data_IF_532131337337
#
_entry.id   IF_532131337337
#
_cell.length_a   1.000
_cell.length_b   1.000
_cell.length_c   1.000
_cell.angle_alpha   90.00
_cell.angle_beta   90.00
_cell.angle_gamma   90.00
#
_symmetry.space_group_name_H-M   'P 1'
#
loop_
_entity.id
_entity.type
_entity.pdbx_description
1 polymer ?
#
# COMPACT_ATOMS: atom_id res chain seq x y z
N UNK A 1 -39.61 -7.79 24.81
CA UNK A 1 -39.99 -7.23 25.74
C UNK A 1 -40.08 -5.97 26.18
N UNK A 2 -39.32 -4.75 25.26
CA UNK A 2 -38.90 -3.41 25.43
C UNK A 2 -39.21 -3.01 24.70
N UNK A 3 -39.89 -2.90 23.36
CA UNK A 3 -41.34 -2.43 23.56
C UNK A 3 -42.89 -2.06 23.80
N UNK A 4 -43.18 -2.89 24.71
CA UNK A 4 -44.47 -3.63 24.75
C UNK A 4 -44.37 -2.70 25.85
N UNK A 5 -43.06 -2.51 27.29
CA UNK A 5 -43.19 -1.94 28.40
C UNK A 5 -42.71 -0.09 27.60
N UNK A 6 -42.19 0.23 27.00
CA UNK A 6 -42.68 1.54 26.47
C UNK A 6 -43.47 1.92 26.05
N UNK A 7 -44.36 1.24 25.47
CA UNK A 7 -45.82 1.22 24.95
C UNK A 7 -47.19 1.39 26.25
N UNK A 8 -46.87 0.84 26.97
CA UNK A 8 -47.32 0.93 28.38
C UNK A 8 -47.10 2.19 29.27
N UNK A 9 -46.36 2.38 28.96
CA UNK A 9 -45.55 4.13 30.09
C UNK A 9 -45.80 4.93 29.24
N UNK A 10 -46.14 5.25 27.99
CA UNK A 10 -46.75 6.76 26.93
C UNK A 10 -47.98 6.53 27.44
N UNK A 11 -48.78 5.46 27.55
CA UNK A 11 -50.55 5.09 27.88
C UNK A 11 -50.53 5.77 29.17
N UNK A 12 -49.95 5.43 30.04
CA UNK A 12 -50.28 6.27 31.26
C UNK A 12 -50.09 7.43 31.96
N UNK A 13 -49.03 7.99 30.98
CA UNK A 13 -48.14 9.51 31.02
C UNK A 13 -49.61 10.47 30.37
N UNK A 14 -49.95 9.55 29.25
CA UNK A 14 -50.94 10.29 28.63
C UNK A 14 -52.38 10.63 29.52
N UNK A 15 -52.81 9.03 30.11
CA UNK A 15 -54.46 9.12 30.79
C UNK A 15 -53.85 10.16 31.95
N UNK A 16 -52.68 10.62 32.57
CA UNK A 16 -52.66 11.36 33.60
C UNK A 16 -52.45 13.02 33.15
N UNK A 17 -52.20 12.86 31.84
CA UNK A 17 -52.10 14.66 31.27
C UNK A 17 -53.56 14.73 30.98
N UNK A 18 -54.42 13.66 30.33
CA UNK A 18 -55.84 13.94 30.10
C UNK A 18 -57.34 14.19 31.61
N UNK A 19 -56.28 13.36 33.13
CA UNK A 19 -56.95 14.23 34.41
C UNK A 19 -56.77 15.31 34.89
N UNK A 20 -55.19 15.66 34.32
CA UNK A 20 -55.16 17.14 34.84
C UNK A 20 -55.68 18.48 34.11
N UNK A 21 -55.68 18.06 32.58
CA UNK A 21 -56.68 19.23 31.73
C UNK A 21 -58.19 18.73 32.23
N UNK A 22 -58.50 17.87 32.62
CA UNK A 22 -60.23 17.97 33.21
C UNK A 22 -59.76 18.66 34.71
N UNK A 23 -59.31 18.53 35.47
CA UNK A 23 -59.33 19.56 36.82
C UNK A 23 -58.45 20.77 36.62
N UNK A 24 -58.50 21.06 35.45
CA UNK A 24 -58.77 22.59 34.89
C UNK A 24 -56.96 23.02 35.13
N UNK A 25 -55.72 22.16 35.71
CA UNK A 25 -54.75 22.58 35.90
C UNK A 25 -54.09 22.87 35.08
N UNK A 26 -54.18 22.81 33.47
CA UNK A 26 -53.14 23.14 32.28
C UNK A 26 -53.61 24.07 31.58
N UNK A 27 -52.70 25.20 31.45
CA UNK A 27 -53.05 26.62 30.39
C UNK A 27 -53.00 26.37 29.16
N UNK A 28 -52.75 25.11 28.88
CA UNK A 28 -52.49 24.68 27.22
C UNK A 28 -53.16 22.89 27.56
N UNK A 29 -54.07 23.19 26.11
CA UNK A 29 -53.99 21.94 25.21
C UNK A 29 -53.20 20.62 25.26
N UNK A 30 -53.79 19.65 25.94
CA UNK A 30 -52.80 18.14 25.66
C UNK A 30 -52.10 18.11 24.61
N UNK A 31 -52.86 18.33 23.40
CA UNK A 31 -52.76 18.05 22.53
C UNK A 31 -51.44 18.71 21.83
N UNK A 32 -51.31 19.73 22.39
CA UNK A 32 -50.59 20.94 22.26
C UNK A 32 -49.01 20.70 22.70
N UNK A 33 -49.10 20.25 24.01
CA UNK A 33 -48.17 19.39 24.84
C UNK A 33 -47.52 18.42 24.90
N UNK A 34 -48.20 17.70 24.09
CA UNK A 34 -48.03 16.36 23.34
C UNK A 34 -47.06 16.34 21.98
N UNK A 35 -47.36 17.39 21.26
CA UNK A 35 -46.88 18.03 20.04
C UNK A 35 -44.96 18.65 20.16
N UNK A 36 -45.22 18.92 21.16
CA UNK A 36 -43.93 20.06 22.28
C UNK A 36 -42.84 18.63 21.96
N UNK A 37 -43.48 18.00 22.87
CA UNK A 37 -42.60 16.38 22.87
C UNK A 37 -42.28 15.61 21.98
N UNK A 38 -42.94 15.47 20.75
CA UNK A 38 -42.59 14.49 19.55
C UNK A 38 -41.27 14.49 19.24
N UNK A 39 -40.63 13.81 19.20
CA UNK A 39 -39.08 13.81 18.66
C UNK A 39 -39.50 14.39 17.30
N UNK A 40 -38.40 15.38 16.47
CA UNK A 40 -38.21 15.55 15.30
C UNK A 40 -38.00 14.69 14.35
N UNK A 41 -39.26 14.77 13.46
CA UNK A 41 -38.99 13.59 12.06
C UNK A 41 -37.46 13.52 11.46
N UNK A 42 -36.95 12.38 12.27
CA UNK A 42 -35.45 12.24 11.05
C UNK A 42 -36.01 11.95 9.64
N UNK A 43 -35.65 12.83 9.06
CA UNK A 43 -35.44 12.71 7.38
C UNK A 43 -34.70 11.28 7.08
N UNK A 44 -35.30 9.99 6.31
CA UNK A 44 -34.26 8.82 6.46
C UNK A 44 -33.48 9.60 5.35
N UNK A 45 -32.14 8.78 5.50
CA UNK A 45 -31.52 8.81 4.57
C UNK A 45 -31.25 8.21 3.42
N UNK A 46 -31.43 8.84 1.62
CA UNK A 46 -31.81 7.98 1.18
C UNK A 46 -30.40 6.77 0.96
N UNK A 47 -30.71 6.04 1.09
CA UNK A 47 -28.75 5.01 0.71
C UNK A 47 -28.97 5.41 -0.74
N UNK A 48 -28.25 6.21 -1.17
CA UNK A 48 -27.85 6.01 -2.30
C UNK A 48 -26.54 4.84 -2.42
N UNK A 49 -26.48 3.99 -3.01
CA UNK A 49 -25.24 2.43 -3.28
C UNK A 49 -25.15 3.17 -4.52
N UNK A 50 -23.75 4.16 -4.79
CA UNK A 50 -22.95 4.50 -5.96
C UNK A 50 -22.93 3.03 -6.04
N UNK A 51 -22.70 2.43 -7.22
CA UNK A 51 -21.79 1.02 -7.83
C UNK A 51 -20.58 1.85 -8.56
N UNK A 52 -19.66 1.83 -7.77
CA UNK A 52 -18.14 2.65 -7.95
C UNK A 52 -17.79 1.59 -8.97
N UNK A 53 -16.95 2.06 -9.74
CA UNK A 53 -16.47 1.07 -10.88
C UNK A 53 -15.51 0.29 -10.67
N UNK A 54 -14.85 -0.91 -11.32
CA UNK A 54 -13.81 -1.54 -10.65
C UNK A 54 -12.62 -0.92 -10.96
N UNK A 55 -12.67 -0.14 -12.10
CA UNK A 55 -11.17 1.04 -12.25
C UNK A 55 -11.38 2.11 -10.79
N UNK A 56 -12.41 2.47 -10.23
CA UNK A 56 -12.29 3.28 -9.26
C UNK A 56 -12.00 3.02 -8.05
N UNK A 57 -12.52 1.34 -7.46
CA UNK A 57 -12.01 0.58 -6.56
C UNK A 57 -10.54 0.35 -6.81
N UNK A 58 -10.06 0.05 -7.55
CA UNK A 58 -8.51 -0.48 -8.08
C UNK A 58 -7.56 0.52 -7.72
N UNK A 59 -8.12 1.78 -8.22
CA UNK A 59 -7.37 2.84 -8.07
C UNK A 59 -6.91 3.10 -6.43
N UNK A 60 -7.53 2.73 -5.77
CA UNK A 60 -7.78 3.27 -4.39
C UNK A 60 -7.74 2.21 -3.43
N UNK A 61 -6.92 1.10 -4.25
CA UNK A 61 -6.43 0.11 -3.18
C UNK A 61 -5.09 -0.10 -3.38
N UNK A 62 -4.55 -1.26 -2.01
CA UNK A 62 -2.99 -0.83 -1.58
C UNK A 62 -2.12 -1.24 -3.19
N UNK A 63 -1.01 -1.57 -2.63
CA UNK A 63 -0.23 -2.14 -4.22
C UNK A 63 -0.89 -3.60 -4.35
N UNK A 64 -0.98 -4.60 -5.37
CA UNK A 64 -1.35 -5.18 -4.66
C UNK A 64 -0.68 -6.43 -6.31
N UNK A 65 -0.23 -7.89 -5.85
CA UNK A 65 0.20 -8.56 -7.11
C UNK A 65 -0.65 -8.97 -7.78
N UNK A 66 -0.08 -8.98 -8.90
CA UNK A 66 -0.97 -9.93 -10.27
C UNK A 66 -1.85 -10.82 -10.25
N UNK A 67 -3.07 -11.30 -10.26
CA UNK A 67 -3.57 -12.68 -9.55
C UNK A 67 -4.30 -13.22 -10.73
N UNK A 68 -3.97 -12.87 -11.75
CA UNK A 68 -4.80 -13.70 -12.77
C UNK A 68 -6.00 -12.82 -13.85
N UNK A 69 -6.54 -11.76 -13.13
CA UNK A 69 -7.71 -11.00 -13.48
C UNK A 69 -6.77 -9.40 -13.98
N UNK A 70 -8.00 -9.23 -14.71
CA UNK A 70 -7.52 -7.96 -15.82
C UNK A 70 -8.48 -7.13 -15.71
N UNK A 71 -8.41 -5.75 -15.07
CA UNK A 71 -9.99 -4.72 -15.25
C UNK A 71 -9.73 -4.19 -16.73
N UNK A 72 -11.16 -4.35 -17.41
CA UNK A 72 -11.58 -4.00 -18.47
C UNK A 72 -11.20 -2.80 -18.89
N UNK A 73 -11.82 -2.01 -17.90
CA UNK A 73 -11.74 0.02 -18.16
C UNK A 73 -10.01 0.38 -17.92
N UNK A 74 -9.19 -0.59 -17.59
CA UNK A 74 -8.13 -0.03 -17.18
C UNK A 74 -7.03 -0.20 -18.18
N UNK A 75 -5.78 0.56 -18.60
CA UNK A 75 -5.05 0.30 -19.63
C UNK A 75 -4.98 -0.99 -19.66
N UNK A 76 -4.07 -1.72 -20.56
CA UNK A 76 -3.94 -2.93 -20.32
C UNK A 76 -2.17 -3.07 -20.37
N UNK A 77 -1.43 -1.83 -20.33
CA UNK A 77 0.08 -1.50 -20.61
C UNK A 77 0.72 -2.05 -18.89
N UNK A 78 1.54 -3.20 -18.64
CA UNK A 78 2.57 -3.76 -17.76
C UNK A 78 3.04 -2.76 -17.21
N UNK A 79 3.37 -2.47 -15.97
CA UNK A 79 4.05 -1.72 -15.31
C UNK A 79 4.30 -2.19 -13.81
N UNK A 80 6.11 -1.81 -14.13
CA UNK A 80 6.59 -2.55 -12.72
C UNK A 80 6.50 -1.25 -11.22
N UNK A 81 5.83 -1.99 -10.70
CA UNK A 81 5.68 -1.35 -9.22
C UNK A 81 5.88 -1.88 -8.07
N UNK A 82 7.40 -1.50 -7.34
CA UNK A 82 8.06 -1.75 -6.32
C UNK A 82 8.17 -3.15 -6.72
N UNK A 83 8.76 -3.96 -7.70
CA UNK A 83 9.42 -5.27 -7.97
C UNK A 83 8.06 -5.93 -8.37
N UNK A 84 6.82 -5.80 -8.50
CA UNK A 84 5.61 -6.12 -9.02
C UNK A 84 5.76 -5.77 -10.42
N UNK A 85 4.71 -6.88 -11.34
CA UNK A 85 4.20 -6.19 -12.56
C UNK A 85 3.08 -5.97 -12.78
N UNK A 86 2.57 -5.39 -12.59
CA UNK A 86 0.74 -4.84 -12.33
C UNK A 86 0.52 -4.13 -13.79
N UNK A 87 -1.26 -4.14 -14.07
CA UNK A 87 -1.87 -3.67 -14.60
C UNK A 87 -1.47 -2.08 -14.09
N UNK A 88 -1.59 -1.60 -15.75
CA UNK A 88 -2.02 -0.16 -15.03
C UNK A 88 -3.01 0.84 -14.69
N UNK A 89 -3.03 1.51 -13.75
CA UNK A 89 -4.02 1.90 -12.98
C UNK A 89 -4.69 3.01 -13.54
N UNK A 90 -4.47 3.76 -15.10
CA UNK A 90 -5.15 4.51 -15.57
C UNK A 90 -6.20 3.82 -16.24
N UNK A 91 -6.81 4.68 -16.84
CA UNK A 91 -8.11 4.26 -17.56
C UNK A 91 -7.70 3.98 -19.20
N UNK A 92 -8.13 2.97 -20.00
CA UNK A 92 -7.69 2.99 -20.95
C UNK A 92 -8.55 4.22 -21.99
N UNK A 93 -7.99 4.38 -22.80
CA UNK A 93 -8.85 4.79 -24.36
C UNK A 93 -9.18 3.84 -25.07
N UNK A 94 -9.00 4.04 -26.52
CA UNK A 94 -9.83 3.17 -27.47
C UNK A 94 -8.80 1.98 -27.87
N UNK A 95 -7.26 2.58 -28.02
CA UNK A 95 -6.42 1.77 -28.25
C UNK A 95 -5.53 0.94 -27.26
N UNK A 96 -6.75 0.20 -26.41
CA UNK A 96 -6.29 -0.53 -25.18
C UNK A 96 -5.14 0.11 -23.98
N UNK A 97 -4.95 1.00 -24.36
CA UNK A 97 -3.76 1.74 -23.72
C UNK A 97 -4.01 2.49 -23.22
N UNK A 98 -3.60 3.72 -22.30
CA UNK A 98 -3.76 5.12 -22.22
C UNK A 98 -2.82 6.10 -23.07
N UNK A 99 -3.18 6.72 -22.98
CA UNK A 99 -2.10 8.12 -23.83
C UNK A 99 -0.60 7.80 -23.57
N UNK A 100 0.10 8.27 -22.62
CA UNK A 100 1.15 7.84 -21.79
C UNK A 100 1.66 6.35 -22.28
N UNK A 101 0.78 5.24 -22.00
CA UNK A 101 1.20 4.15 -22.44
C UNK A 101 1.22 3.95 -23.74
N UNK A 102 0.36 4.55 -24.36
CA UNK A 102 0.36 4.19 -26.54
C UNK A 102 1.53 5.61 -26.48
N UNK A 103 1.72 6.14 -26.31
CA UNK A 103 2.92 7.39 -26.55
C UNK A 103 4.45 6.37 -26.41
N UNK A 104 4.72 5.44 -25.09
CA UNK A 104 5.46 5.04 -24.74
C UNK A 104 5.73 3.19 -25.57
N UNK A 105 4.36 3.07 -25.95
CA UNK A 105 4.43 1.96 -27.16
C UNK A 105 5.03 2.46 -28.40
N UNK A 106 4.71 3.72 -28.99
CA UNK A 106 4.99 4.30 -30.41
C UNK A 106 6.89 4.49 -29.97
N UNK A 107 7.40 4.84 -29.49
CA UNK A 107 8.94 5.20 -28.86
C UNK A 107 9.30 3.44 -28.85
N UNK A 108 8.89 2.63 -28.95
CA UNK A 108 9.74 1.13 -28.75
C UNK A 108 9.58 0.23 -29.84
N UNK A 109 10.77 -0.02 -30.14
CA UNK A 109 10.77 -0.67 -31.50
C UNK A 109 9.85 -2.38 -31.33
N UNK A 110 9.32 -2.65 -30.42
CA UNK A 110 8.23 -3.69 -30.38
C UNK A 110 6.52 -3.32 -30.55
N UNK A 111 6.72 -1.89 -30.84
CA UNK A 111 4.93 -1.27 -30.77
C UNK A 111 4.53 -1.75 -29.19
N UNK A 112 5.00 -2.39 -28.45
CA UNK A 112 4.46 -2.49 -27.31
C UNK A 112 4.50 -1.22 -25.99
N UNK A 113 4.04 -1.36 -24.81
CA UNK A 113 4.87 -0.65 -24.02
C UNK A 113 6.02 -1.31 -23.36
N UNK A 114 7.05 -0.68 -22.82
CA UNK A 114 7.93 -0.76 -22.76
C UNK A 114 8.39 -2.43 -21.97
N UNK A 115 7.60 -2.57 -20.60
CA UNK A 115 7.14 -4.12 -20.35
C UNK A 115 6.30 -4.96 -20.83
N UNK A 116 5.67 -5.15 -21.85
CA UNK A 116 4.51 -5.73 -22.39
C UNK A 116 3.38 -5.38 -22.17
N UNK A 117 2.46 -5.95 -22.73
CA UNK A 117 1.17 -6.44 -22.46
C UNK A 117 0.75 -6.71 -20.78
N UNK A 118 -0.26 -6.76 -20.42
CA UNK A 118 -0.61 -7.45 -18.91
C UNK A 118 -1.06 -8.91 -19.18
N UNK A 119 -1.81 -8.81 -20.67
CA UNK A 119 -2.49 -10.03 -21.09
C UNK A 119 -1.26 -11.30 -21.18
N UNK A 120 -0.16 -11.06 -21.40
CA UNK A 120 1.04 -11.57 -21.97
C UNK A 120 2.17 -11.99 -20.90
N UNK A 121 1.84 -11.10 -19.51
CA UNK A 121 2.07 -11.16 -18.26
C UNK A 121 2.51 -12.59 -17.85
N UNK A 122 1.36 -13.70 -17.79
CA UNK A 122 1.70 -14.81 -17.34
C UNK A 122 2.62 -15.87 -17.96
N UNK A 123 2.72 -15.72 -19.53
CA UNK A 123 4.11 -16.17 -20.28
C UNK A 123 5.24 -15.50 -20.19
N UNK A 124 5.41 -14.32 -19.77
CA UNK A 124 6.51 -13.53 -19.91
C UNK A 124 7.46 -14.22 -18.58
N UNK A 125 6.41 -14.48 -17.68
CA UNK A 125 7.23 -15.16 -16.74
C UNK A 125 7.47 -16.46 -16.84
N UNK A 126 6.85 -17.37 -17.23
CA UNK A 126 7.27 -18.63 -17.28
C UNK A 126 8.84 -18.59 -18.29
N UNK A 127 8.74 -17.73 -19.81
CA UNK A 127 9.68 -17.55 -19.95
C UNK A 127 10.92 -16.81 -19.75
N UNK A 128 10.80 -16.55 -18.03
CA UNK A 128 11.73 -15.75 -17.06
C UNK A 128 12.15 -14.50 -17.78
N UNK A 129 11.40 -13.66 -19.02
CA UNK A 129 11.89 -12.90 -19.55
C UNK A 129 11.57 -11.14 -18.92
N UNK A 130 10.81 -11.01 -17.59
CA UNK A 130 10.59 -10.75 -16.60
C UNK A 130 11.38 -10.58 -15.45
N UNK A 131 12.46 -9.56 -15.90
CA UNK A 131 13.77 -9.42 -14.49
C UNK A 131 13.14 -8.88 -13.00
N UNK A 132 13.62 -9.35 -12.33
CA UNK A 132 13.61 -9.22 -11.36
C UNK A 132 12.55 -9.00 -10.10
N UNK A 133 11.26 -10.04 -10.38
CA UNK A 133 10.27 -10.18 -10.05
C UNK A 133 10.41 -10.35 -8.29
N UNK A 134 9.85 -9.65 -7.65
CA UNK A 134 9.70 -9.67 -6.20
C UNK A 134 8.57 -10.29 -5.84
N UNK A 135 8.82 -11.61 -4.75
CA UNK A 135 7.35 -11.84 -3.49
C UNK A 135 6.25 -10.82 -3.50
N UNK A 136 4.86 -10.90 -3.31
CA UNK A 136 4.59 -9.74 -2.50
C UNK A 136 4.70 -9.75 -0.83
N UNK A 137 5.24 -10.94 0.06
CA UNK A 137 5.39 -10.67 1.11
C UNK A 137 6.65 -9.31 1.20
N UNK A 138 7.57 -9.65 0.79
CA UNK A 138 8.62 -8.51 0.68
C UNK A 138 8.22 -7.11 0.16
N UNK A 139 7.07 -6.89 -0.91
CA UNK A 139 6.62 -5.71 -0.74
C UNK A 139 5.88 -5.53 0.20
N UNK A 140 5.31 -6.44 0.92
CA UNK A 140 4.40 -5.58 2.22
C UNK A 140 5.57 -5.74 3.37
N UNK A 141 6.57 -6.10 3.50
CA UNK A 141 7.49 -5.62 4.45
C UNK A 141 8.21 -3.95 4.19
N UNK A 142 8.51 -4.28 2.68
CA UNK A 142 9.00 -2.92 2.32
C UNK A 142 7.78 -1.21 2.17
N UNK A 143 6.50 -2.11 2.20
CA UNK A 143 5.88 -0.56 2.31
C UNK A 143 4.66 -0.44 3.46
N UNK A 144 5.21 -1.82 4.45
CA UNK A 144 4.35 -1.08 5.69
C UNK A 144 2.75 -1.79 5.76
N UNK A 145 2.47 -2.78 4.43
CA UNK A 145 1.36 -3.04 3.81
C UNK A 145 0.74 -4.04 5.10
N UNK A 146 -0.65 -3.98 6.01
CA UNK A 146 -0.88 -5.14 6.38
C UNK A 146 -1.60 -5.98 5.68
N UNK A 147 -1.05 -7.27 5.92
CA UNK A 147 -1.60 -8.49 4.97
C UNK A 147 -3.27 -8.61 4.97
N UNK A 148 -4.04 -8.34 6.19
CA UNK A 148 -5.62 -8.43 6.48
C UNK A 148 -5.95 -6.88 5.44
N UNK A 149 -5.06 -5.82 5.34
CA UNK A 149 -5.59 -5.06 3.86
C UNK A 149 -5.70 -5.00 3.06
N UNK A 150 -4.54 -6.18 2.61
CA UNK A 150 -4.18 -6.38 1.14
C UNK A 150 -5.20 -7.49 0.72
N UNK A 151 -5.36 -8.44 2.11
CA UNK A 151 -6.92 -9.51 1.45
C UNK A 151 -8.09 -8.96 1.17
N UNK A 152 -8.64 -7.92 2.31
CA UNK A 152 -9.80 -7.04 1.97
C UNK A 152 -9.60 -6.38 0.72
N UNK A 153 -8.82 -5.65 0.15
CA UNK A 153 -8.71 -4.91 -1.14
C UNK A 153 -8.85 -5.94 -2.35
N UNK A 154 -8.10 -7.57 -2.23
CA UNK A 154 -7.81 -7.87 -3.38
C UNK A 154 -9.80 -8.71 -3.40
N UNK A 155 -10.14 -8.77 -2.24
CA UNK A 155 -12.09 -9.33 -2.38
C UNK A 155 -12.74 -8.43 -2.84
N UNK A 156 -12.49 -7.16 -2.57
CA UNK A 156 -12.84 -5.91 -3.52
C UNK A 156 -12.66 -6.20 -4.69
N UNK A 157 -11.98 -6.45 -5.56
CA UNK A 157 -11.18 -6.56 -6.40
C UNK A 157 -11.93 -8.15 -7.45
N UNK A 158 -12.43 -8.41 -6.16
CA UNK A 158 -12.80 -10.41 -6.66
C UNK A 158 -11.18 -10.99 -7.08
N UNK A 159 -10.46 -10.61 -6.14
CA UNK A 159 -9.30 -11.20 -6.65
C UNK A 159 -8.68 -12.40 -5.50
N UNK A 160 -8.26 -13.18 -5.89
CA UNK A 160 -7.69 -14.24 -4.68
C UNK A 160 -5.91 -14.14 -4.78
N UNK A 161 -5.33 -13.76 -3.79
CA UNK A 161 -3.65 -13.77 -3.57
C UNK A 161 -3.24 -15.10 -3.24
N UNK A 162 -2.36 -15.86 -4.01
CA UNK A 162 -2.19 -17.12 -4.25
C UNK A 162 -1.08 -17.19 -3.21
N UNK A 163 -0.98 -18.61 -2.29
CA UNK A 163 -0.53 -18.63 -0.86
C UNK A 163 1.36 -17.94 -1.24
N UNK A 164 1.86 -18.51 -2.42
CA UNK A 164 3.51 -18.47 -2.67
C UNK A 164 3.37 -16.88 -2.56
N UNK A 165 2.62 -16.16 -3.42
CA UNK A 165 3.11 -14.59 -2.97
C UNK A 165 3.70 -13.86 -1.31
N UNK A 166 2.67 -14.66 -0.39
CA UNK A 166 2.78 -14.73 0.75
C UNK A 166 4.49 -14.45 1.44
N UNK A 167 5.47 -15.67 0.76
CA UNK A 167 6.44 -16.26 1.18
C UNK A 167 7.22 -15.09 1.13
N UNK A 168 7.84 -14.40 2.04
CA UNK A 168 9.13 -13.13 2.38
C UNK A 168 10.79 -14.31 1.88
N UNK A 169 10.86 -13.69 0.69
CA UNK A 169 12.37 -14.66 -0.04
C UNK A 169 13.95 -13.65 0.38
N UNK A 170 14.30 -13.50 1.31
CA UNK A 170 15.89 -12.90 1.83
C UNK A 170 16.75 -13.30 0.64
N UNK A 171 17.20 -12.28 -0.43
CA UNK A 171 18.50 -12.71 -0.92
C UNK A 171 19.29 -12.24 -0.24
N UNK A 172 20.45 -13.12 -0.03
CA UNK A 172 21.66 -12.33 0.51
C UNK A 172 22.88 -11.60 -0.30
N UNK A 173 23.03 -10.85 0.46
CA UNK A 173 23.47 -9.39 -0.77
C UNK A 173 25.21 -9.35 0.07
N UNK A 174 25.59 -9.18 -1.20
CA UNK A 174 27.23 -8.95 -0.84
C UNK A 174 28.31 -9.86 -1.61
N UNK A 175 29.14 -9.64 -1.60
CA UNK A 175 30.42 -10.47 -1.88
C UNK A 175 30.22 -11.67 -1.11
N UNK A 176 31.19 -12.95 -1.45
CA UNK A 176 31.30 -14.08 -0.28
C UNK A 176 31.84 -13.39 0.37
N UNK A 177 32.21 -13.49 1.75
CA UNK A 177 33.08 -13.45 2.74
C UNK A 177 33.96 -14.12 2.41
N UNK A 178 35.04 -13.51 1.78
CA UNK A 178 36.72 -13.79 1.95
C UNK A 178 37.13 -14.84 3.05
N UNK A 179 37.21 -15.93 3.14
CA UNK A 179 37.33 -17.07 4.29
C UNK A 179 38.91 -15.97 4.62
N UNK A 180 39.14 -15.50 5.67
CA UNK A 180 40.80 -15.40 5.57
C UNK A 180 41.24 -16.68 6.32
N UNK A 181 42.49 -17.42 5.70
CA UNK A 181 42.91 -18.30 6.61
C UNK A 181 44.33 -17.60 7.01
N UNK A 182 43.90 -17.69 8.30
CA UNK A 182 45.09 -17.18 9.04
C UNK A 182 46.22 -18.21 8.90
N UNK A 183 46.79 -18.34 7.77
CA UNK A 183 48.22 -18.52 7.59
C UNK A 183 49.30 -17.72 8.24
N UNK A 184 49.98 -18.33 9.18
CA UNK A 184 50.99 -18.11 10.16
C UNK A 184 51.97 -17.69 8.88
N UNK A 185 52.73 -16.64 8.42
CA UNK A 185 53.40 -16.46 8.04
C UNK A 185 54.62 -16.52 8.57
N UNK A 186 55.91 -17.69 8.98
CA UNK A 186 57.00 -17.01 9.54
C UNK A 186 57.79 -16.55 8.68
N UNK A 187 58.03 -15.23 9.06
CA UNK A 187 59.02 -14.56 8.65
C UNK A 187 60.26 -14.95 8.23
N UNK A 188 61.01 -15.14 7.21
CA UNK A 188 62.24 -15.29 7.03
C UNK A 188 62.84 -14.20 6.09
N UNK A 189 64.02 -13.25 6.82
CA UNK A 189 64.32 -11.68 6.58
C UNK A 189 65.19 -12.56 4.45
N UNK A 190 65.12 -11.90 3.74
CA UNK A 190 66.26 -11.41 2.47
C UNK A 190 65.24 -9.79 2.04
N UNK A 191 65.86 -8.81 2.19
CA UNK A 191 66.64 -7.66 1.53
C UNK A 191 65.23 -6.99 0.53
N UNK A 192 64.39 -5.94 1.02
CA UNK A 192 64.72 -4.23 -0.35
C UNK A 192 64.52 -4.56 -1.99
N UNK A 193 63.24 -4.25 -1.53
CA UNK A 193 63.39 -3.20 -3.01
C UNK A 193 61.60 -2.31 -2.88
N UNK A 194 62.29 -0.89 -2.59
CA UNK A 194 60.83 -0.14 -2.07
C UNK A 194 60.25 0.65 -2.54
N UNK A 195 58.52 0.72 -2.85
CA UNK A 195 57.55 1.58 -3.12
C UNK A 195 56.73 1.87 -1.75
N UNK A 196 56.51 2.81 -1.15
CA UNK A 196 55.13 3.26 0.35
C UNK A 196 54.45 3.71 -0.48
N UNK A 197 53.31 1.98 0.12
CA UNK A 197 52.02 2.69 0.26
C UNK A 197 51.85 2.99 1.55
N UNK A 198 51.43 4.03 1.67
CA UNK A 198 51.22 4.44 2.87
C UNK A 198 49.73 5.29 3.20
N UNK A 199 48.69 4.19 2.76
CA UNK A 199 47.07 4.61 3.47
C UNK A 199 46.83 4.78 4.71
N UNK A 200 46.58 5.76 4.85
CA UNK A 200 46.36 6.19 7.11
C UNK A 200 45.59 5.09 7.32
N UNK A 201 46.50 4.83 8.61
CA UNK A 201 46.00 3.70 9.62
C UNK A 201 44.24 4.21 9.87
N UNK A 202 43.14 3.88 10.08
CA UNK A 202 41.90 4.06 10.29
C UNK A 202 41.85 4.40 12.02
N UNK A 203 43.12 4.33 12.95
CA UNK A 203 43.22 4.45 14.41
C UNK A 203 44.06 6.00 14.48
N UNK A 204 43.81 6.91 13.89
CA UNK A 204 44.76 8.22 13.85
C UNK A 204 43.50 9.19 14.81
N UNK A 205 43.68 9.36 16.10
CA UNK A 205 43.22 9.95 17.08
C UNK A 205 42.89 11.90 16.51
N UNK A 206 41.35 12.64 16.24
CA UNK A 206 41.82 13.86 16.06
C UNK A 206 42.81 15.30 16.03
N UNK A 207 43.76 14.70 17.31
CA UNK A 207 45.08 15.53 17.65
C UNK A 207 46.43 15.43 16.16
N UNK A 208 46.24 13.93 15.66
CA UNK A 208 47.15 13.69 14.47
C UNK A 208 46.82 13.91 13.88
N UNK A 209 45.48 14.41 13.12
CA UNK A 209 44.65 15.21 11.97
C UNK A 209 45.11 16.02 11.85
N UNK A 210 45.08 17.41 12.91
CA UNK A 210 45.36 18.65 13.32
C UNK A 210 47.02 18.89 12.53
N UNK A 211 47.77 18.26 13.34
CA UNK A 211 49.15 17.97 12.88
C UNK A 211 49.59 17.70 11.23
N UNK A 212 48.92 17.21 10.56
CA UNK A 212 48.53 16.85 9.28
C UNK A 212 48.89 17.86 8.73
N UNK A 213 47.20 18.98 8.99
CA UNK A 213 46.99 19.63 8.18
C UNK A 213 47.04 21.15 8.75
N UNK A 214 48.06 21.43 9.80
CA UNK A 214 49.38 22.51 9.75
C UNK A 214 50.17 22.69 9.21
N UNK A 215 50.86 21.12 8.88
CA UNK A 215 52.32 21.00 8.38
C UNK A 215 52.17 21.49 6.46
N UNK A 216 50.98 21.74 5.99
CA UNK A 216 50.80 21.96 4.56
C UNK A 216 50.57 23.35 4.48
N UNK A 217 50.59 24.34 5.24
CA UNK A 217 50.26 25.90 4.96
C UNK A 217 51.67 26.20 4.86
N UNK A 218 52.32 26.12 4.72
CA UNK A 218 54.08 26.78 4.23
C UNK A 218 54.78 26.14 2.93
N UNK A 219 54.54 26.33 2.22
CA UNK A 219 54.81 26.49 0.94
C UNK A 219 54.00 27.53 -0.16
#
# INVERSE_FOLDING_TARGET
MNMIIQQQLNDEKLRFLQELDAMGVLNEDVNSIIAKFSPPKIKKRKNIKLKQSQNSIYKNCVVLPYCGKIIKDNCYAMRKNHGLYTQCKRKRDDNDYCECCSEAAKNSSTEKPPYGDIRERDMLVANKELVGIITYGNVLEKLNIDKKQAEKDAMLLGWTIPDIQWEITKKKRGRPKKKRDITFVEDTDDEDENIPETSPNDNATDDDILTYLLCKCDE
#
